data_IF_048412654471
#
_entry.id   IF_048412654471
#
_cell.length_a   1.000
_cell.length_b   1.000
_cell.length_c   1.000
_cell.angle_alpha   90.00
_cell.angle_beta   90.00
_cell.angle_gamma   90.00
#
_symmetry.space_group_name_H-M   'P 1'
#
loop_
_entity.id
_entity.type
_entity.pdbx_description
1 polymer ?
#
# COMPACT_ATOMS: atom_id res chain seq x y z
N UNK A 1 15.52 -14.89 -10.37
CA UNK A 1 14.14 -14.63 -11.19
C UNK A 1 14.67 -12.80 -11.52
N UNK A 2 15.31 -12.25 -10.92
CA UNK A 2 15.42 -11.06 -11.49
C UNK A 2 16.16 -11.11 -12.59
N UNK A 3 17.53 -11.68 -12.25
CA UNK A 3 18.41 -11.98 -13.43
C UNK A 3 17.33 -12.46 -14.90
N UNK A 4 16.89 -13.01 -15.11
CA UNK A 4 15.86 -13.43 -16.23
C UNK A 4 14.77 -12.32 -16.42
N UNK A 5 14.22 -11.76 -15.73
CA UNK A 5 13.69 -11.05 -16.11
C UNK A 5 14.53 -9.58 -16.98
N UNK A 6 15.64 -9.18 -16.41
CA UNK A 6 16.65 -8.37 -16.81
C UNK A 6 16.77 -8.93 -18.50
N UNK A 7 16.98 -10.58 -18.52
CA UNK A 7 17.56 -11.04 -19.97
C UNK A 7 16.26 -10.43 -20.71
N UNK A 8 15.52 -11.36 -19.99
CA UNK A 8 14.12 -10.47 -21.23
C UNK A 8 13.93 -8.94 -21.24
N UNK A 9 14.47 -8.19 -21.26
CA UNK A 9 14.22 -6.95 -21.00
C UNK A 9 12.56 -6.23 -21.09
N UNK A 10 12.52 -7.02 -19.74
CA UNK A 10 11.55 -6.63 -19.09
C UNK A 10 11.63 -5.66 -17.64
N UNK A 11 10.76 -4.91 -17.55
CA UNK A 11 11.35 -3.86 -16.05
C UNK A 11 10.24 -4.38 -15.34
N UNK A 12 10.53 -4.23 -13.44
CA UNK A 12 10.07 -4.81 -12.95
C UNK A 12 10.04 -3.72 -11.33
N UNK A 13 8.63 -3.10 -11.91
CA UNK A 13 8.63 -2.45 -9.72
C UNK A 13 7.53 -3.33 -9.14
N UNK A 14 7.98 -3.34 -7.68
CA UNK A 14 7.74 -4.42 -6.53
C UNK A 14 7.52 -3.28 -5.27
N UNK A 15 6.17 -4.02 -4.88
CA UNK A 15 6.30 -3.53 -3.44
C UNK A 15 6.58 -4.87 -2.24
N UNK A 16 6.50 -5.06 -1.04
CA UNK A 16 6.73 -6.35 -0.28
C UNK A 16 5.21 -6.72 0.09
N UNK A 17 4.77 -7.78 0.38
CA UNK A 17 3.58 -8.01 0.95
C UNK A 17 4.35 -8.43 2.45
N UNK A 18 2.86 -8.36 3.45
CA UNK A 18 3.03 -9.28 4.76
C UNK A 18 3.84 -10.40 5.22
N UNK A 19 4.32 -11.16 3.46
CA UNK A 19 5.38 -12.15 4.39
C UNK A 19 7.03 -11.53 4.21
N UNK A 20 7.14 -10.34 3.23
CA UNK A 20 7.89 -9.82 3.18
C UNK A 20 8.77 -9.18 4.17
N UNK A 21 7.53 -9.13 5.17
CA UNK A 21 7.59 -8.03 6.34
C UNK A 21 7.48 -8.40 7.58
N UNK A 22 6.39 -8.31 8.18
CA UNK A 22 6.01 -8.53 9.68
C UNK A 22 6.42 -10.33 9.55
N UNK A 23 6.17 -11.73 8.59
CA UNK A 23 6.50 -12.80 8.93
C UNK A 23 7.96 -13.04 8.87
N UNK A 24 8.61 -12.30 7.80
CA UNK A 24 10.20 -12.13 7.51
C UNK A 24 11.12 -12.03 8.54
N UNK A 25 11.95 -12.76 9.33
CA UNK A 25 12.89 -12.43 10.16
C UNK A 25 13.67 -10.93 9.89
N UNK A 26 13.62 -10.49 8.70
CA UNK A 26 14.45 -9.27 8.52
C UNK A 26 13.33 -8.00 9.07
N UNK A 27 12.14 -8.23 8.82
CA UNK A 27 11.03 -6.92 9.47
C UNK A 27 10.80 -6.10 7.66
N UNK A 28 11.32 -6.66 6.47
CA UNK A 28 11.35 -6.11 5.44
C UNK A 28 12.62 -5.55 4.77
N UNK A 29 13.63 -5.58 5.72
CA UNK A 29 15.13 -5.00 5.52
C UNK A 29 15.70 -6.30 4.31
N UNK A 30 15.43 -7.11 4.25
CA UNK A 30 16.02 -7.96 3.42
C UNK A 30 15.41 -7.49 2.13
N UNK A 31 14.61 -7.18 1.88
CA UNK A 31 12.97 -6.99 0.56
C UNK A 31 13.33 -5.74 0.25
N UNK A 32 14.04 -4.64 0.89
CA UNK A 32 14.75 -3.23 0.47
C UNK A 32 15.77 -3.63 -0.05
N UNK A 33 16.97 -4.16 0.92
CA UNK A 33 17.95 -4.69 0.16
C UNK A 33 18.71 -5.10 -0.85
N UNK A 34 17.41 -6.41 -1.22
CA UNK A 34 17.38 -7.15 -2.64
C UNK A 34 16.97 -6.39 -3.56
N UNK A 35 15.85 -5.55 -3.59
CA UNK A 35 14.70 -5.06 -4.72
C UNK A 35 15.02 -3.68 -4.47
N UNK A 36 15.97 -2.44 -3.71
CA UNK A 36 17.12 -1.16 -3.66
C UNK A 36 15.28 -0.31 -2.71
N UNK A 37 13.81 -0.49 -2.93
CA UNK A 37 12.85 -0.09 -2.17
C UNK A 37 11.83 -0.51 -1.73
N UNK A 38 10.76 -0.07 -0.83
CA UNK A 38 9.76 -0.89 -0.78
C UNK A 38 8.25 -0.22 -1.00
N UNK A 39 9.00 0.72 -2.15
CA UNK A 39 7.64 1.22 -2.71
C UNK A 39 8.61 2.13 -4.37
N UNK A 40 7.55 2.49 -5.42
CA UNK A 40 7.82 2.87 -6.76
C UNK A 40 6.57 3.85 -6.92
N UNK A 41 6.74 4.99 -7.77
CA UNK A 41 6.41 6.09 -8.71
C UNK A 41 7.24 5.85 -9.80
N UNK A 42 6.30 5.89 -10.88
CA UNK A 42 6.43 6.19 -12.63
C UNK A 42 5.68 6.65 -13.15
N UNK A 43 5.98 7.36 -14.63
CA UNK A 43 4.98 7.75 -15.17
C UNK A 43 5.00 6.42 -16.80
N UNK A 44 4.29 6.34 -17.14
CA UNK A 44 4.05 5.57 -18.37
C UNK A 44 2.76 5.79 -19.20
N UNK A 45 2.82 6.57 -20.56
CA UNK A 45 1.84 6.81 -21.48
C UNK A 45 1.63 8.19 -20.35
N UNK A 46 1.64 9.27 -19.91
CA UNK A 46 0.59 9.97 -19.23
C UNK A 46 0.14 9.74 -17.88
N UNK A 47 0.19 8.22 -17.06
CA UNK A 47 -0.28 7.71 -16.50
C UNK A 47 0.90 7.43 -15.47
N UNK A 48 -0.04 7.95 -13.93
CA UNK A 48 1.09 7.16 -13.03
C UNK A 48 0.85 6.56 -12.41
N UNK A 49 2.32 5.56 -12.09
CA UNK A 49 1.84 4.18 -11.55
C UNK A 49 2.34 4.61 -9.96
N UNK A 50 1.60 4.28 -8.79
CA UNK A 50 2.30 4.65 -7.31
C UNK A 50 1.77 3.38 -6.64
N UNK A 51 3.04 2.33 -5.76
CA UNK A 51 3.12 1.51 -5.14
C UNK A 51 3.48 2.04 -3.66
N UNK A 52 3.29 1.49 -2.57
CA UNK A 52 3.71 1.60 -1.69
C UNK A 52 3.96 -0.05 -0.33
N UNK A 53 4.54 0.34 0.48
CA UNK A 53 4.75 -0.74 1.57
C UNK A 53 3.35 -0.83 2.70
N UNK A 54 2.39 -1.34 2.26
CA UNK A 54 1.42 -1.90 3.72
C UNK A 54 1.94 -2.74 4.70
N UNK A 55 3.14 -3.19 5.43
CA UNK A 55 3.63 -3.74 6.18
C UNK A 55 2.83 -5.00 6.28
N UNK A 56 2.60 -5.75 8.04
CA UNK A 56 2.88 -5.04 9.07
C UNK A 56 4.35 -5.25 8.87
N UNK A 57 5.09 -4.39 10.04
CA UNK A 57 6.39 -4.69 9.97
C UNK A 57 6.99 -5.37 11.19
N UNK A 58 6.00 -6.02 12.00
CA UNK A 58 5.89 -6.79 13.25
C UNK A 58 5.12 -7.74 12.68
N UNK A 59 5.15 -9.17 13.76
CA UNK A 59 4.19 -10.11 13.85
C UNK A 59 3.06 -9.78 14.01
N UNK A 60 2.31 -9.37 12.85
CA UNK A 60 0.83 -9.02 12.99
C UNK A 60 0.03 -8.94 12.15
N UNK A 61 -1.36 -9.45 12.20
CA UNK A 61 -2.42 -10.04 10.93
C UNK A 61 -2.38 -8.65 9.93
N UNK A 62 -2.93 -7.91 10.90
CA UNK A 62 -3.34 -6.39 9.86
C UNK A 62 -2.13 -5.40 8.69
N UNK A 63 -2.13 -5.17 7.87
CA UNK A 63 -1.47 -4.04 7.25
C UNK A 63 -1.43 -3.11 7.96
N UNK A 64 -0.31 -1.88 7.47
CA UNK A 64 -0.02 -0.99 8.32
C UNK A 64 0.77 0.04 7.13
N UNK A 65 0.15 1.11 6.65
CA UNK A 65 1.01 1.84 5.88
C UNK A 65 2.04 2.77 6.64
N UNK A 66 3.02 2.39 6.56
CA UNK A 66 4.43 3.59 7.72
C UNK A 66 4.14 4.37 7.33
N UNK A 67 4.92 5.39 8.16
CA UNK A 67 4.87 6.92 8.37
C UNK A 67 5.48 7.53 7.67
N UNK A 68 6.57 7.03 7.07
CA UNK A 68 7.24 7.47 6.15
C UNK A 68 7.17 7.30 4.61
N UNK A 69 6.41 6.28 4.51
CA UNK A 69 5.43 5.73 3.17
C UNK A 69 3.95 6.74 3.39
N UNK A 70 3.10 6.77 4.15
CA UNK A 70 2.50 7.81 3.83
C UNK A 70 2.96 9.39 3.94
N UNK A 71 4.38 9.94 4.01
CA UNK A 71 4.56 10.93 3.92
C UNK A 71 5.39 10.92 2.51
N UNK A 72 5.73 9.97 2.06
CA UNK A 72 6.64 10.01 0.93
C UNK A 72 5.23 9.83 -0.37
N UNK A 73 3.95 9.68 0.00
CA UNK A 73 2.84 9.49 -0.71
C UNK A 73 2.03 11.17 -0.63
N UNK A 74 2.49 12.07 0.59
CA UNK A 74 1.99 13.02 0.47
C UNK A 74 3.22 14.29 -0.90
N UNK A 75 4.15 13.65 -0.88
CA UNK A 75 5.42 14.39 -1.78
C UNK A 75 4.82 13.92 -3.12
N UNK A 76 4.66 12.81 -3.29
CA UNK A 76 4.36 12.16 -4.55
C UNK A 76 2.92 12.54 -5.27
N UNK A 77 1.87 12.95 -4.61
CA UNK A 77 0.83 13.35 -4.78
C UNK A 77 0.82 15.26 -4.76
N UNK A 78 1.81 15.53 -3.95
CA UNK A 78 2.23 16.80 -3.83
C UNK A 78 2.74 17.43 -5.47
N UNK A 79 3.79 16.40 -6.04
CA UNK A 79 3.96 16.70 -7.13
C UNK A 79 3.57 16.25 -8.55
N UNK A 80 2.18 16.11 -8.63
CA UNK A 80 1.57 15.57 -9.33
C UNK A 80 0.01 16.52 -9.83
N UNK A 81 -0.48 17.12 -10.90
CA UNK A 81 -1.33 18.02 -11.57
C UNK A 81 -2.54 17.52 -10.96
N UNK A 82 -3.69 17.52 -10.57
CA UNK A 82 -4.88 17.56 -10.07
C UNK A 82 -5.60 16.48 -11.47
N UNK A 83 -5.19 16.62 -12.45
CA UNK A 83 -5.87 15.81 -13.38
C UNK A 83 -4.89 14.96 -13.90
N UNK A 84 -3.58 14.59 -13.50
CA UNK A 84 -2.74 12.88 -13.89
C UNK A 84 -3.46 11.77 -13.26
N UNK A 85 -3.98 11.08 -14.10
CA UNK A 85 -4.61 9.78 -13.77
C UNK A 85 -3.64 8.90 -13.41
N UNK A 86 -3.99 8.22 -12.06
CA UNK A 86 -2.96 7.57 -10.85
C UNK A 86 -3.82 6.13 -11.43
N UNK A 87 -3.01 5.26 -11.26
CA UNK A 87 -3.35 3.64 -10.56
C UNK A 87 -2.74 3.32 -9.74
N UNK A 88 -2.93 2.89 -8.51
CA UNK A 88 -2.90 2.98 -6.89
C UNK A 88 -2.22 1.40 -6.97
N UNK A 89 -1.08 1.26 -6.13
CA UNK A 89 -0.69 -0.05 -5.93
C UNK A 89 -0.71 -0.37 -4.48
N UNK A 90 -1.19 -1.35 -3.70
CA UNK A 90 -0.89 -2.30 -2.29
C UNK A 90 -0.77 -3.35 -2.19
N UNK A 91 -0.22 -3.97 -1.30
CA UNK A 91 -0.46 -5.36 -0.69
C UNK A 91 -1.70 -5.35 -0.45
N UNK A 92 -2.31 -5.00 1.00
CA UNK A 92 -3.36 -5.27 1.12
C UNK A 92 -4.34 -4.39 0.42
N UNK A 93 -5.79 -5.18 0.34
CA UNK A 93 -7.04 -4.25 0.45
C UNK A 93 -7.32 -2.52 1.10
N UNK A 94 -7.86 -1.24 0.67
CA UNK A 94 -7.75 -0.30 1.31
C UNK A 94 -8.97 -1.01 2.37
N UNK A 95 -9.54 -1.43 3.47
CA UNK A 95 -10.36 -1.53 4.13
C UNK A 95 -9.64 -2.30 5.42
N UNK A 96 -10.64 -2.42 6.38
CA UNK A 96 -10.58 -3.04 7.58
C UNK A 96 -8.94 -4.34 7.97
N UNK A 97 -8.97 -4.64 6.96
CA UNK A 97 -7.50 -5.36 6.79
C UNK A 97 -6.38 -4.70 7.06
N UNK A 98 -6.13 -3.39 6.52
CA UNK A 98 -5.29 -2.37 6.87
C UNK A 98 -5.67 -1.52 7.73
N UNK A 99 -4.66 -1.59 8.87
CA UNK A 99 -5.72 -0.88 9.93
C UNK A 99 -5.41 1.24 9.83
N UNK A 100 -4.57 1.45 8.83
CA UNK A 100 -4.72 2.43 8.59
C UNK A 100 -4.86 3.15 6.87
N UNK A 101 -5.88 2.23 6.05
CA UNK A 101 -6.42 2.41 5.33
C UNK A 101 -7.25 3.88 4.68
N UNK A 102 -7.72 4.47 5.71
CA UNK A 102 -8.35 5.75 5.29
C UNK A 102 -7.37 6.93 5.12
N UNK A 103 -5.90 7.10 5.58
CA UNK A 103 -4.92 7.44 5.30
C UNK A 103 -4.58 7.59 3.93
N UNK A 104 -4.76 6.78 3.12
CA UNK A 104 -4.13 6.28 1.84
C UNK A 104 -5.62 6.77 0.99
N UNK A 105 -6.75 6.51 1.50
CA UNK A 105 -8.06 6.71 0.25
C UNK A 105 -8.40 8.16 0.76
N UNK A 106 -7.93 8.64 1.42
CA UNK A 106 -8.41 10.31 1.65
C UNK A 106 -8.27 10.94 0.99
N UNK A 107 -6.07 10.24 0.59
CA UNK A 107 -5.34 11.18 -0.46
C UNK A 107 -5.46 10.61 -1.76
N UNK A 108 -6.14 9.64 -1.94
CA UNK A 108 -5.99 9.07 -3.42
C UNK A 108 -7.47 9.63 -3.96
N UNK A 109 -8.08 10.21 -2.62
CA UNK A 109 -9.63 9.98 -3.48
C UNK A 109 -9.42 11.65 -3.97
N UNK A 110 -8.42 12.39 -3.58
CA UNK A 110 -7.88 14.15 -4.04
C UNK A 110 -7.63 14.27 -5.21
N UNK A 111 -7.31 12.72 -5.91
CA UNK A 111 -6.57 12.91 -7.33
C UNK A 111 -7.45 12.27 -8.21
N UNK A 112 -6.85 12.52 -9.25
CA UNK A 112 -7.77 11.89 -10.51
C UNK A 112 -7.46 9.92 -10.59
N UNK A 113 -8.01 9.15 -9.32
CA UNK A 113 -7.15 7.95 -9.52
C UNK A 113 -8.55 7.22 -9.81
N UNK A 114 -7.92 6.41 -10.75
CA UNK A 114 -9.08 5.22 -11.38
C UNK A 114 -9.44 4.36 -11.02
N UNK A 115 -8.33 3.90 -10.57
CA UNK A 115 -8.18 2.27 -9.45
C UNK A 115 -7.30 2.23 -9.06
N UNK A 116 -7.64 1.23 -7.66
CA UNK A 116 -6.54 0.53 -7.07
C UNK A 116 -6.40 -0.85 -7.41
N UNK A 117 -5.06 -1.29 -7.43
CA UNK A 117 -5.07 -2.98 -7.40
C UNK A 117 -4.40 -2.82 -5.85
N UNK A 118 -4.78 -4.56 -5.07
CA UNK A 118 -4.40 -4.89 -4.36
C UNK A 118 -4.17 -6.25 -4.50
N UNK A 119 -3.08 -7.11 -3.55
CA UNK A 119 -3.22 -8.71 -3.66
C UNK A 119 -3.76 -8.96 -1.94
N UNK A 120 -3.02 -9.73 -1.38
CA UNK A 120 -3.38 -10.41 0.11
C UNK A 120 -4.30 -11.45 -0.16
N UNK A 121 -5.88 -11.40 -0.50
CA UNK A 121 -6.69 -12.01 -0.56
C UNK A 121 -6.27 -13.45 -1.61
N UNK A 122 -5.17 -13.98 -2.39
CA UNK A 122 -5.09 -14.43 -2.96
C UNK A 122 -6.30 -15.26 -4.21
N UNK A 123 -7.24 -13.96 -4.55
CA UNK A 123 -8.06 -14.29 -5.59
C UNK A 123 -8.58 -13.13 -6.23
N UNK A 124 -8.90 -13.52 -7.00
CA UNK A 124 -9.73 -12.43 -8.07
C UNK A 124 -11.11 -11.88 -7.74
N UNK A 125 -10.79 -10.85 -7.44
CA UNK A 125 -12.07 -9.79 -6.93
C UNK A 125 -12.22 -8.10 -7.53
N UNK A 126 -13.81 -8.24 -7.55
CA UNK A 126 -13.97 -6.45 -7.83
C UNK A 126 -13.80 -6.21 -6.31
N UNK A 127 -13.57 -4.76 -6.15
CA UNK A 127 -13.70 -4.19 -5.14
C UNK A 127 -14.12 -2.73 -5.41
N UNK A 128 -14.43 -2.31 -4.15
CA UNK A 128 -14.39 -0.49 -3.86
C UNK A 128 -14.23 0.03 -2.92
N UNK A 129 -13.17 1.21 -2.89
CA UNK A 129 -12.37 1.44 -2.04
C UNK A 129 -13.34 3.18 -1.45
N UNK A 130 -14.33 3.08 -0.73
CA UNK A 130 -14.49 4.50 -0.76
C UNK A 130 -15.15 5.41 -2.21
N UNK A 131 -15.82 4.39 -3.09
CA UNK A 131 -15.89 4.89 -4.55
C UNK A 131 -14.79 4.83 -5.53
N UNK A 132 -13.49 4.39 -5.17
CA UNK A 132 -12.11 4.14 -5.86
C UNK A 132 -12.69 2.68 -6.66
N UNK A 133 -12.89 2.18 -7.97
CA UNK A 133 -13.01 0.84 -8.30
C UNK A 133 -11.50 0.38 -7.48
N UNK A 134 -12.00 -0.54 -7.28
CA UNK A 134 -10.63 -1.46 -6.74
C UNK A 134 -10.65 -3.34 -7.32
N UNK A 135 -9.59 -3.73 -7.60
CA UNK A 135 -9.53 -4.81 -8.04
C UNK A 135 -8.51 -5.03 -7.14
N UNK A 136 -8.69 -6.62 -6.18
CA UNK A 136 -7.74 -7.90 -5.80
C UNK A 136 -7.42 -8.71 -7.21
N UNK A 137 -6.06 -8.84 -7.03
CA UNK A 137 -5.40 -9.69 -7.89
C UNK A 137 -5.10 -11.22 -7.15
N UNK A 138 -5.00 -12.56 -8.60
CA UNK A 138 -4.92 -13.30 -7.84
C UNK A 138 -3.45 -13.76 -7.86
N UNK A 139 -2.96 -14.28 -7.05
CA UNK A 139 -1.68 -14.87 -6.08
C UNK A 139 -1.35 -16.04 -7.54
N UNK A 140 -0.09 -15.68 -7.73
CA UNK A 140 0.44 -16.78 -8.04
C UNK A 140 1.11 -18.37 -7.16
N UNK A 141 0.55 -18.30 -5.89
CA UNK A 141 0.28 -19.20 -4.99
C UNK A 141 -0.75 -20.28 -5.22
N UNK A 142 -0.70 -21.40 -5.55
CA UNK A 142 -1.90 -22.21 -5.90
C UNK A 142 -3.29 -21.69 -5.08
N UNK A 143 -2.87 -21.38 -3.33
CA UNK A 143 -4.25 -21.11 -2.93
C UNK A 143 -5.41 -22.00 -3.14
N UNK A 144 -5.83 -23.47 -3.33
CA UNK A 144 -7.05 -23.93 -3.14
C UNK A 144 -7.22 -24.40 -4.67
N UNK A 145 -6.52 -23.53 -5.90
CA UNK A 145 -6.76 -23.83 -6.94
C UNK A 145 -6.05 -24.64 -7.33
N UNK A 146 -6.08 -25.83 -9.02
CA UNK A 146 -5.02 -26.60 -9.57
C UNK A 146 -3.96 -26.12 -9.65
N UNK A 147 -3.79 -24.54 -10.20
CA UNK A 147 -2.36 -23.95 -10.67
C UNK A 147 -2.80 -22.65 -9.84
N UNK A 148 -1.21 -22.04 -9.85
CA UNK A 148 -1.63 -20.18 -9.33
C UNK A 148 -1.66 -19.84 -10.57
N UNK A 149 -1.11 -18.50 -10.61
CA UNK A 149 -1.91 -17.25 -11.46
C UNK A 149 -1.60 -15.90 -11.33
N UNK A 150 -1.91 -15.03 -12.63
CA UNK A 150 -1.51 -13.66 -12.46
C UNK A 150 -2.60 -12.79 -13.39
N UNK A 151 -3.12 -11.53 -13.39
CA UNK A 151 -3.11 -11.09 -14.29
C UNK A 151 -2.58 -10.15 -15.22
N UNK A 152 -2.84 -10.45 -16.38
CA UNK A 152 -2.59 -9.50 -17.61
C UNK A 152 -3.40 -7.78 -16.95
N UNK A 153 -2.95 -7.01 -17.40
CA UNK A 153 -3.65 -5.67 -17.10
C UNK A 153 -3.30 -5.51 -18.49
N UNK A 154 -4.81 -4.85 -19.23
CA UNK A 154 -4.42 -3.96 -20.56
C UNK A 154 -5.35 -2.81 -19.99
N UNK A 155 -4.26 -1.65 -20.18
CA UNK A 155 -5.07 -0.31 -19.61
C UNK A 155 -5.51 0.50 -21.52
N UNK A 156 -6.82 0.42 -21.78
CA UNK A 156 -7.46 0.76 -22.85
C UNK A 156 -7.56 2.58 -23.22
N UNK A 157 -7.72 3.07 -23.51
CA UNK A 157 -8.40 4.42 -24.22
C UNK A 157 -9.70 4.86 -23.27
N UNK A 158 -10.62 3.93 -22.84
CA UNK A 158 -11.95 4.27 -21.78
C UNK A 158 -12.02 2.79 -20.73
N UNK A 159 -10.80 2.01 -20.68
CA UNK A 159 -11.08 0.94 -19.76
C UNK A 159 -10.11 1.01 -19.22
N UNK A 160 -9.63 -0.30 -18.10
CA UNK A 160 -8.57 -0.74 -17.48
C UNK A 160 -9.08 -2.67 -17.50
N UNK A 161 -8.58 -3.55 -18.12
CA UNK A 161 -8.89 -4.92 -18.73
C UNK A 161 -8.41 -5.88 -17.98
N UNK A 162 -8.71 -6.88 -16.86
CA UNK A 162 -8.13 -7.69 -16.32
C UNK A 162 -8.29 -9.05 -17.02
N UNK A 163 -7.23 -10.02 -17.20
CA UNK A 163 -7.15 -11.14 -17.97
C UNK A 163 -6.77 -12.26 -16.71
N UNK A 164 -7.17 -13.21 -16.34
CA UNK A 164 -6.20 -14.42 -15.20
C UNK A 164 -4.95 -15.02 -16.23
N UNK A 165 -3.72 -15.06 -16.29
CA UNK A 165 -2.59 -15.66 -17.04
C UNK A 165 -2.73 -17.22 -15.78
N UNK A 166 -2.61 -17.95 -16.57
CA UNK A 166 -2.14 -19.50 -15.84
C UNK A 166 -0.82 -19.88 -16.13
N UNK A 167 0.52 -19.69 -15.73
CA UNK A 167 1.09 -20.46 -16.04
C UNK A 167 1.69 -21.18 -16.54
N UNK A 168 2.52 -21.71 -17.72
CA UNK A 168 2.76 -23.11 -18.37
C UNK A 168 0.87 -23.11 -19.41
N UNK A 169 0.09 -22.73 -18.86
CA UNK A 169 -1.74 -22.93 -19.46
C UNK A 169 -1.83 -21.73 -20.62
N UNK A 170 -3.13 -20.98 -20.53
CA UNK A 170 -3.32 -20.09 -21.36
C UNK A 170 -3.84 -18.61 -20.57
N UNK A 171 -3.74 -17.49 -20.48
CA UNK A 171 -4.43 -16.60 -20.45
C UNK A 171 -6.51 -16.69 -20.86
N UNK A 172 -7.19 -16.72 -19.82
CA UNK A 172 -8.65 -16.72 -19.56
C UNK A 172 -8.95 -15.68 -20.23
N UNK A 173 -10.70 -15.61 -20.44
CA UNK A 173 -10.80 -14.27 -21.31
C UNK A 173 -11.22 -13.18 -20.15
N UNK A 174 -11.37 -11.73 -20.01
CA UNK A 174 -11.73 -10.82 -19.61
C UNK A 174 -12.56 -10.92 -18.32
N UNK A 175 -12.02 -10.90 -16.92
CA UNK A 175 -13.00 -11.49 -16.13
C UNK A 175 -13.13 -9.89 -15.43
N UNK A 176 -12.41 -9.02 -15.57
CA UNK A 176 -13.26 -7.77 -14.93
C UNK A 176 -12.49 -6.73 -16.04
N UNK A 177 -13.23 -5.70 -16.16
CA UNK A 177 -13.05 -4.25 -16.48
C UNK A 177 -13.20 -2.89 -16.14
N UNK A 178 -12.70 -2.14 -15.63
CA UNK A 178 -13.10 -0.54 -14.73
C UNK A 178 -13.15 0.52 -16.10
N UNK A 179 -14.64 0.73 -16.11
CA UNK A 179 -14.11 1.96 -17.21
C UNK A 179 -13.48 3.26 -16.36
N UNK A 180 -12.36 3.91 -17.16
CA UNK A 180 -11.76 5.05 -16.92
C UNK A 180 -12.56 5.99 -17.74
N UNK A 181 -13.08 7.16 -16.35
CA UNK A 181 -13.51 8.41 -16.41
C UNK A 181 -12.65 9.60 -17.09
N UNK A 182 -12.22 9.83 -18.01
CA UNK A 182 -11.91 10.94 -18.85
C UNK A 182 -12.22 12.37 -18.41
N UNK A 183 -11.62 12.95 -17.17
CA UNK A 183 -11.79 13.90 -16.74
C UNK A 183 -11.82 14.37 -15.24
N UNK A 184 -11.52 15.66 -14.86
CA UNK A 184 -11.72 15.92 -13.39
C UNK A 184 -13.03 15.16 -12.63
N UNK A 185 -12.67 13.90 -12.28
CA UNK A 185 -13.90 13.53 -11.93
C UNK A 185 -14.73 14.85 -10.52
N UNK A 186 -16.09 15.16 -10.64
CA UNK A 186 -16.06 15.73 -9.97
C UNK A 186 -15.85 15.55 -8.15
N UNK A 187 -15.00 15.87 -7.37
CA UNK A 187 -14.39 15.07 -6.12
C UNK A 187 -16.36 14.82 -4.84
N UNK A 188 -16.56 13.59 -4.84
CA UNK A 188 -17.23 13.30 -4.63
C UNK A 188 -17.58 13.73 -2.60
N UNK A 189 -18.27 15.20 -2.29
CA UNK A 189 -17.89 14.83 -1.27
C UNK A 189 -18.85 13.99 0.04
N UNK A 190 -18.28 12.81 -0.40
CA UNK A 190 -18.82 11.71 0.65
C UNK A 190 -17.99 11.43 2.09
N UNK A 191 -18.85 11.98 2.35
CA UNK A 191 -18.18 11.53 4.29
C UNK A 191 -18.03 10.14 4.92
N UNK A 192 -17.02 9.29 4.84
CA UNK A 192 -17.27 8.06 5.32
C UNK A 192 -16.48 7.82 6.50
N UNK A 193 -17.27 7.03 7.22
CA UNK A 193 -16.58 6.74 8.66
C UNK A 193 -15.14 6.83 8.99
N UNK A 194 -14.57 7.40 9.76
CA UNK A 194 -13.37 6.96 10.23
C UNK A 194 -13.24 6.72 11.46
N UNK A 195 -12.12 5.64 11.68
CA UNK A 195 -11.80 5.53 13.47
C UNK A 195 -11.74 6.17 14.32
N UNK A 196 -12.42 6.00 15.49
CA UNK A 196 -12.56 7.13 16.55
C UNK A 196 -11.96 6.95 17.88
N UNK A 197 -10.61 7.81 18.27
CA UNK A 197 -10.21 7.38 18.93
C UNK A 197 -10.71 8.32 20.04
N UNK A 198 -11.90 8.24 20.30
CA UNK A 198 -12.80 8.48 21.54
C UNK A 198 -12.27 8.43 22.78
N UNK A 199 -11.86 6.93 23.53
CA UNK A 199 -11.29 6.36 24.46
C UNK A 199 -10.66 7.67 25.04
N UNK A 200 -9.84 8.00 24.31
CA UNK A 200 -8.91 9.06 25.24
C UNK A 200 -9.40 10.01 25.63
N UNK A 201 -10.94 10.56 25.29
CA UNK A 201 -11.46 11.53 26.18
C UNK A 201 -11.67 11.16 27.75
N UNK A 202 -11.88 9.76 27.93
CA UNK A 202 -11.85 9.52 29.35
C UNK A 202 -10.94 9.56 30.35
N UNK A 203 -9.88 10.15 29.75
CA UNK A 203 -8.21 10.69 30.32
C UNK A 203 -8.32 12.43 29.93
N UNK A 204 -9.35 12.86 30.58
CA UNK A 204 -9.27 14.79 30.31
C UNK A 204 -7.93 14.98 31.17
N UNK A 205 -7.71 14.52 31.94
CA UNK A 205 -6.73 14.67 32.97
C UNK A 205 -5.66 14.67 32.66
N UNK A 206 -4.74 13.83 31.67
CA UNK A 206 -3.96 13.27 31.55
C UNK A 206 -3.51 13.91 30.27
N UNK A 207 -2.15 14.62 30.52
CA UNK A 207 -1.87 15.54 29.35
C UNK A 207 -0.70 14.90 29.16
N UNK A 208 0.36 15.48 28.03
CA UNK A 208 1.59 15.46 27.48
C UNK A 208 2.52 16.32 28.04
N UNK A 209 3.40 16.09 29.09
CA UNK A 209 4.29 16.66 29.44
C UNK A 209 5.33 17.31 28.40
N UNK A 210 5.64 16.53 27.61
CA UNK A 210 6.63 16.82 26.42
C UNK A 210 6.20 16.04 24.93
N UNK A 211 6.48 16.51 23.41
CA UNK A 211 5.83 15.37 22.55
C UNK A 211 7.43 15.39 21.35
N UNK A 212 7.73 14.33 21.50
CA UNK A 212 8.31 14.46 19.66
C UNK A 212 7.94 13.75 18.74
N UNK A 213 8.08 14.21 17.71
CA UNK A 213 7.64 13.33 16.40
C UNK A 213 8.55 12.77 15.76
N UNK A 214 8.45 11.54 15.49
CA UNK A 214 9.29 10.38 14.78
C UNK A 214 9.31 10.78 13.23
N UNK A 215 10.18 10.51 11.89
CA UNK A 215 9.74 10.05 10.36
C UNK A 215 9.27 8.75 10.72
N UNK A 216 9.31 7.88 11.45
CA UNK A 216 9.16 6.73 11.13
C UNK A 216 7.97 6.10 12.38
N UNK A 217 7.12 4.83 11.93
CA UNK A 217 6.09 4.37 13.13
C UNK A 217 6.64 3.97 14.33
N UNK A 218 6.31 3.98 15.66
CA UNK A 218 6.97 3.95 16.91
C UNK A 218 6.11 2.49 17.17
N UNK A 219 6.46 1.68 17.30
CA UNK A 219 5.98 0.37 17.28
C UNK A 219 6.26 -0.61 18.41
N UNK A 220 7.57 -0.36 18.99
CA UNK A 220 8.26 -0.98 20.25
C UNK A 220 7.75 -0.07 21.14
N UNK A 221 7.54 -1.25 22.38
CA UNK A 221 7.82 -0.78 23.60
C UNK A 221 8.69 0.55 24.16
N UNK A 222 8.35 1.34 24.72
CA UNK A 222 9.79 2.07 25.27
C UNK A 222 10.31 1.69 26.48
N UNK A 223 11.66 1.70 26.18
CA UNK A 223 12.37 1.22 27.87
C UNK A 223 12.57 2.86 28.25
N UNK A 224 12.59 2.85 29.54
CA UNK A 224 12.89 4.09 30.43
C UNK A 224 13.87 3.46 31.76
N UNK A 225 14.96 4.17 31.93
CA UNK A 225 16.07 4.32 32.51
C UNK A 225 16.21 5.53 32.92
N UNK A 226 16.40 5.90 34.54
CA UNK A 226 16.84 7.15 34.84
C UNK A 226 15.39 8.31 34.15
N UNK A 227 16.22 8.91 33.79
CA UNK A 227 15.71 10.51 33.15
C UNK A 227 15.76 10.01 31.22
N UNK A 228 15.82 8.52 30.50
CA UNK A 228 16.07 8.91 29.62
C UNK A 228 15.07 7.47 29.13
N UNK A 229 14.38 7.71 27.97
CA UNK A 229 13.80 7.15 27.02
C UNK A 229 14.08 6.63 26.13
N UNK A 230 13.83 5.13 25.53
CA UNK A 230 14.44 4.71 24.50
C UNK A 230 13.36 4.01 23.51
N UNK A 231 13.84 4.25 22.37
CA UNK A 231 12.44 3.81 21.68
C UNK A 231 13.18 3.73 20.22
N UNK A 232 12.63 2.13 19.56
CA UNK A 232 12.76 2.10 18.33
C UNK A 232 11.64 1.94 17.24
N UNK A 233 12.11 2.70 16.68
CA UNK A 233 11.52 2.57 14.95
C UNK A 233 11.39 1.46 13.91
N UNK A 234 10.49 1.90 13.20
CA UNK A 234 10.12 1.17 11.99
C UNK A 234 11.64 0.99 10.82
N UNK A 235 12.28 1.64 10.79
CA UNK A 235 13.28 2.39 9.99
C UNK A 235 14.65 1.81 10.80
N UNK A 236 14.50 0.99 12.45
CA UNK A 236 15.54 0.23 12.55
C UNK A 236 16.45 1.35 13.44
N UNK A 237 16.12 2.46 13.13
CA UNK A 237 16.83 3.58 14.27
C UNK A 237 16.28 3.46 16.17
N UNK A 238 17.36 3.54 16.97
CA UNK A 238 17.22 3.13 18.13
C UNK A 238 17.26 4.82 18.91
N UNK A 239 16.03 5.86 18.85
CA UNK A 239 16.08 7.12 19.52
C UNK A 239 16.14 7.28 21.03
N UNK A 240 17.06 7.95 21.80
CA UNK A 240 17.22 8.30 23.09
C UNK A 240 16.49 9.72 23.33
N UNK A 241 15.92 10.14 24.26
CA UNK A 241 15.42 11.22 24.79
C UNK A 241 15.22 11.35 26.13
N UNK A 242 16.42 12.47 26.53
CA UNK A 242 15.50 13.30 28.28
C UNK A 242 14.40 13.30 28.36
N UNK A 243 14.26 12.82 29.89
CA UNK A 243 12.85 13.49 30.02
C UNK A 243 12.77 14.73 30.68
#
# INVERSE_FOLDING_TARGET
FLEKLVEYGMTMDIIPGNHDTGWSESGGLGFVQTFGADRFSFNFQGIQFIGCASGPYVRMSDGHVPRDAVNWLDREFGSLADTTPIIMFNHYPFDNSLDNWYEITDRIRQKNTWLAICGHGHANRKMDFEGIPGVMGRSNLRAKAEVGGYNIVEVRADSVLFSERRPARRTLAVWHAVSIQKGLVEKQVQSFSRPSYQINKQYPKVKASWQVSDVANIISTPAVAGNVIVVGNQEGTINCYEK
#
